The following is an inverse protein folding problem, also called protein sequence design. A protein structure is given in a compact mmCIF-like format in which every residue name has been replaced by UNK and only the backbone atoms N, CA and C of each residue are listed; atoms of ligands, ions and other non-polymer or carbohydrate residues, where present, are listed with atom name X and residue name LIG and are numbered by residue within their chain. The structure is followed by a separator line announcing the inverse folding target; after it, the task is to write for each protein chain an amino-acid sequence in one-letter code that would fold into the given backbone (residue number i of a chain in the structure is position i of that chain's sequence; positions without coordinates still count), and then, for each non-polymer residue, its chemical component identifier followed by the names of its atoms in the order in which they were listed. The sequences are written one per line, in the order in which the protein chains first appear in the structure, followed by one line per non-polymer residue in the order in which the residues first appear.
data_IF_096266543683
#
_entry.id   IF_096266543683
#
_cell.length_a   1.000
_cell.length_b   1.000
_cell.length_c   1.000
_cell.angle_alpha   90.00
_cell.angle_beta   90.00
_cell.angle_gamma   90.00
#
_symmetry.space_group_name_H-M   'P 1'
#
loop_
_entity.id
_entity.type
_entity.pdbx_description
1 polymer ?
#
# COMPACT_ATOMS: atom_id res chain seq x y z
N UNK A 1 22.30 10.73 11.64
CA UNK A 1 21.34 10.38 10.62
C UNK A 1 20.10 9.62 11.51
N UNK A 2 18.81 9.99 11.15
CA UNK A 2 17.29 9.41 11.54
C UNK A 2 17.19 8.41 10.67
N UNK A 3 16.74 7.42 11.50
CA UNK A 3 16.68 5.98 10.63
C UNK A 3 15.02 6.04 10.11
N UNK A 4 14.48 6.45 11.06
CA UNK A 4 13.22 6.72 10.72
C UNK A 4 12.96 7.93 9.45
N UNK A 5 13.72 8.74 9.03
CA UNK A 5 13.60 9.29 7.98
C UNK A 5 14.15 8.87 6.74
N UNK A 6 14.69 7.77 6.59
CA UNK A 6 15.51 6.86 5.59
C UNK A 6 14.68 5.59 5.53
N UNK A 7 13.93 5.11 6.37
CA UNK A 7 13.15 3.99 6.03
C UNK A 7 12.13 4.87 5.10
N UNK A 8 11.18 5.83 6.01
CA UNK A 8 10.30 6.67 5.00
C UNK A 8 10.42 7.23 3.69
N UNK A 9 11.82 7.71 3.68
CA UNK A 9 11.72 8.04 2.07
C UNK A 9 11.94 6.47 1.20
N UNK A 10 12.45 5.36 1.57
CA UNK A 10 12.68 4.49 1.23
C UNK A 10 11.08 3.50 0.53
N UNK A 11 10.57 3.83 2.05
CA UNK A 11 8.71 3.17 1.52
C UNK A 11 7.80 4.42 0.41
N UNK A 12 8.32 5.57 0.60
CA UNK A 12 7.84 6.49 -0.38
C UNK A 12 8.30 6.47 -1.92
N UNK A 13 8.88 5.53 -2.01
CA UNK A 13 9.69 5.30 -3.44
C UNK A 13 9.01 3.91 -3.82
N UNK A 14 9.54 2.82 -2.71
CA UNK A 14 8.82 1.42 -3.06
C UNK A 14 7.32 1.45 -3.11
N UNK A 15 6.28 2.72 -2.95
CA UNK A 15 5.23 2.79 -2.49
C UNK A 15 4.98 3.44 -4.18
N UNK A 16 5.62 4.16 -4.64
CA UNK A 16 5.35 5.00 -5.70
C UNK A 16 5.93 3.83 -6.93
N UNK A 17 6.96 3.34 -6.93
CA UNK A 17 7.47 2.41 -8.06
C UNK A 17 6.68 0.92 -7.77
N UNK A 18 5.85 0.46 -7.07
CA UNK A 18 4.65 -0.57 -6.64
C UNK A 18 3.62 0.20 -7.93
N UNK A 19 2.73 1.58 -7.42
CA UNK A 19 2.03 2.09 -8.58
C UNK A 19 2.52 1.52 -9.71
N UNK A 20 3.81 1.95 -10.31
CA UNK A 20 3.91 2.56 -11.46
C UNK A 20 4.30 0.63 -12.32
N UNK A 21 4.77 -0.31 -11.05
CA UNK A 21 4.90 -1.54 -11.73
C UNK A 21 3.29 -1.97 -12.00
N UNK A 22 2.01 -1.67 -11.42
CA UNK A 22 0.86 -2.31 -11.35
C UNK A 22 0.64 -1.37 -12.76
N UNK A 23 1.02 -0.27 -13.17
CA UNK A 23 0.73 0.83 -14.32
C UNK A 23 0.98 0.34 -15.66
N UNK A 24 2.33 -0.87 -15.22
CA UNK A 24 2.41 -1.71 -16.91
C UNK A 24 1.64 -2.52 -16.88
N UNK A 25 1.02 -3.61 -15.63
CA UNK A 25 0.34 -4.35 -16.05
C UNK A 25 -0.72 -4.05 -16.28
N UNK A 26 -1.52 -3.16 -16.14
CA UNK A 26 -3.02 -2.48 -16.64
C UNK A 26 -2.68 -2.51 -17.42
N UNK A 27 -1.76 -1.93 -18.35
CA UNK A 27 -1.45 -1.57 -19.88
C UNK A 27 -1.44 -2.97 -20.58
N UNK A 28 -1.54 -3.95 -20.03
CA UNK A 28 -1.06 -5.20 -21.06
C UNK A 28 -2.38 -5.84 -20.86
N UNK A 29 -3.65 -5.35 -19.86
CA UNK A 29 -4.28 -6.29 -19.90
C UNK A 29 -6.20 -6.10 -21.18
N UNK A 30 -6.66 -7.08 -21.33
CA UNK A 30 -7.70 -6.83 -22.26
C UNK A 30 -9.23 -5.84 -22.21
N UNK A 31 -8.92 -5.35 -23.19
CA UNK A 31 -10.07 -4.31 -23.55
C UNK A 31 -12.07 -4.99 -23.28
N UNK A 32 -11.78 -6.21 -22.62
CA UNK A 32 -13.11 -6.42 -21.74
C UNK A 32 -13.65 -6.03 -20.77
N UNK A 33 -14.78 -5.37 -20.97
CA UNK A 33 -15.67 -4.72 -19.92
C UNK A 33 -15.67 -5.31 -18.04
N UNK A 34 -15.64 -6.51 -17.91
CA UNK A 34 -14.60 -6.83 -16.73
C UNK A 34 -13.54 -6.74 -16.45
N UNK A 35 -11.93 -7.09 -17.35
CA UNK A 35 -10.95 -7.03 -16.95
C UNK A 35 -10.95 -5.26 -16.97
N UNK A 36 -11.50 -4.31 -17.77
CA UNK A 36 -11.35 -3.16 -17.43
C UNK A 36 -11.86 -2.79 -16.14
N UNK A 37 -12.91 -3.36 -15.19
CA UNK A 37 -13.10 -2.78 -13.96
C UNK A 37 -12.04 -3.29 -13.00
N UNK A 38 -11.69 -5.13 -13.08
CA UNK A 38 -10.39 -5.09 -12.72
C UNK A 38 -9.23 -4.17 -12.69
N UNK A 39 -9.12 -4.02 -13.54
CA UNK A 39 -7.83 -2.83 -14.00
C UNK A 39 -8.00 -1.68 -13.14
N UNK A 40 -9.34 -0.74 -13.22
CA UNK A 40 -9.65 0.03 -12.40
C UNK A 40 -9.39 0.04 -11.09
N UNK A 41 -10.13 -0.99 -10.62
CA UNK A 41 -9.86 -1.54 -8.91
C UNK A 41 -8.34 -1.54 -8.82
N UNK A 42 -7.58 -2.16 -9.32
CA UNK A 42 -6.07 -2.48 -9.11
C UNK A 42 -5.50 -1.38 -9.50
N UNK A 43 -5.76 -0.35 -10.17
CA UNK A 43 -4.69 0.73 -10.08
C UNK A 43 -4.78 1.89 -9.27
N UNK A 44 -6.52 2.00 -9.06
CA UNK A 44 -7.00 2.90 -7.97
C UNK A 44 -6.76 2.39 -6.60
N UNK A 45 -6.42 0.90 -6.05
CA UNK A 45 -5.50 0.72 -4.81
C UNK A 45 -3.82 1.29 -4.65
N UNK A 46 -3.60 0.57 -5.84
CA UNK A 46 -1.52 0.74 -5.74
C UNK A 46 -1.22 2.30 -5.53
N UNK A 47 -2.35 3.42 -6.69
CA UNK A 47 -1.64 4.77 -6.88
C UNK A 47 -2.31 5.43 -4.97
N UNK A 48 -3.57 4.73 -4.19
CA UNK A 48 -4.30 4.98 -3.03
C UNK A 48 -2.67 4.94 -2.13
N UNK A 49 -2.65 3.37 -2.64
CA UNK A 49 -1.39 3.60 -1.48
C UNK A 49 -0.24 4.49 -1.18
N UNK A 50 0.45 4.43 -2.52
CA UNK A 50 1.15 5.82 -2.83
C UNK A 50 1.17 6.89 -2.56
N UNK A 51 0.19 7.46 -2.97
CA UNK A 51 -0.32 8.65 -2.41
C UNK A 51 -0.46 8.92 -0.71
N UNK A 52 -0.96 7.72 -0.32
CA UNK A 52 -1.45 7.82 1.36
C UNK A 52 -0.15 7.86 1.98
N UNK A 53 0.61 7.03 1.44
CA UNK A 53 1.94 6.97 2.30
C UNK A 53 2.34 8.20 2.32
N UNK A 54 2.93 8.61 0.95
CA UNK A 54 3.64 9.98 0.62
C UNK A 54 2.40 11.08 2.22
N UNK A 55 1.33 11.13 2.13
CA UNK A 55 0.69 11.93 2.90
C UNK A 55 0.88 11.79 4.10
N UNK A 56 1.15 10.57 4.84
CA UNK A 56 1.08 9.83 5.79
C UNK A 56 3.17 11.19 6.49
N UNK A 57 3.33 11.30 5.42
CA UNK A 57 4.53 12.46 5.81
C UNK A 57 4.63 13.40 6.33
N UNK A 58 3.10 14.42 5.92
CA UNK A 58 2.77 15.61 6.26
C UNK A 58 1.85 15.58 7.26
N UNK A 59 1.45 14.11 7.80
CA UNK A 59 0.13 14.35 8.58
C UNK A 59 0.29 15.68 10.06
N UNK A 60 -0.99 15.69 9.89
CA UNK A 60 -1.02 17.13 10.89
C UNK A 60 -1.20 16.64 12.58
N UNK A 61 -1.35 15.07 12.69
CA UNK A 61 -1.61 14.51 14.23
C UNK A 61 -0.87 13.25 14.29
N UNK A 62 -0.95 12.55 15.22
CA UNK A 62 -0.70 11.35 15.46
C UNK A 62 -1.91 10.34 14.65
N UNK A 63 -3.07 11.05 15.07
CA UNK A 63 -4.00 10.40 14.91
C UNK A 63 -4.26 10.38 12.75
N UNK A 64 -4.12 11.45 12.51
CA UNK A 64 -4.17 11.79 10.82
C UNK A 64 -3.08 11.07 10.21
N UNK A 65 -1.58 10.65 10.77
CA UNK A 65 -0.80 9.77 10.37
C UNK A 65 -1.16 7.95 10.65
N UNK A 66 -1.83 7.56 11.53
CA UNK A 66 -1.97 6.90 11.88
C UNK A 66 -3.11 6.10 10.22
N UNK A 67 -4.46 7.06 10.41
CA UNK A 67 -5.29 6.96 9.41
C UNK A 67 -4.88 6.45 8.07
N UNK A 68 -3.46 7.60 7.66
CA UNK A 68 -3.12 7.68 6.29
C UNK A 68 -2.66 5.78 6.34
N UNK A 69 -1.77 6.00 7.42
CA UNK A 69 -1.14 4.22 7.31
C UNK A 69 -2.65 3.07 7.15
N UNK A 70 -3.70 2.86 7.66
CA UNK A 70 -4.77 1.89 8.00
C UNK A 70 -5.33 2.19 6.44
N UNK A 71 -5.49 3.35 5.60
CA UNK A 71 -5.58 3.32 4.35
C UNK A 71 -4.62 2.28 3.68
N UNK A 72 -3.24 2.90 4.11
CA UNK A 72 -2.28 2.44 3.27
C UNK A 72 -2.53 0.57 2.73
N UNK A 73 -2.58 -0.07 4.29
CA UNK A 73 -3.01 -1.43 5.03
C UNK A 73 -3.98 -1.91 4.12
N UNK A 74 -5.21 -0.88 4.09
CA UNK A 74 -6.04 -2.07 3.22
C UNK A 74 -6.22 -1.79 1.80
N UNK A 75 -5.81 -0.69 1.23
CA UNK A 75 -5.25 -0.59 -0.49
C UNK A 75 -4.14 -1.51 -0.84
N UNK A 76 -3.21 -1.94 -0.23
CA UNK A 76 -2.33 -2.84 -0.70
C UNK A 76 -2.84 -4.51 -0.35
N UNK A 77 -3.37 -4.54 0.35
CA UNK A 77 -4.59 -5.78 0.81
C UNK A 77 -5.41 -6.38 -0.37
N UNK A 78 -5.94 -5.29 -0.97
CA UNK A 78 -7.06 -5.20 -1.72
C UNK A 78 -6.55 -5.18 -3.12
N UNK A 79 -5.34 -4.22 -3.25
CA UNK A 79 -4.29 -4.42 -4.70
C UNK A 79 -3.72 -5.97 -4.75
N UNK A 80 -3.65 -6.63 -3.67
CA UNK A 80 -3.28 -8.46 -3.85
C UNK A 80 -4.50 -9.01 -4.28
N UNK A 81 -5.68 -8.55 -3.54
CA UNK A 81 -7.29 -9.18 -4.45
C UNK A 81 -7.54 -8.73 -5.39
N UNK A 82 -7.37 -7.67 -6.42
CA UNK A 82 -7.32 -7.57 -7.77
C UNK A 82 -6.51 -8.64 -8.04
N UNK A 83 -5.13 -8.57 -8.09
CA UNK A 83 -3.80 -9.34 -8.71
C UNK A 83 -4.77 -10.82 -8.95
N UNK A 84 -5.09 -11.28 -7.83
CA UNK A 84 -5.57 -12.84 -7.09
C UNK A 84 -6.80 -12.94 -8.41
N UNK A 85 -7.52 -11.96 -8.36
CA UNK A 85 -8.46 -12.29 -9.14
C UNK A 85 -8.45 -12.41 -11.03
N UNK A 86 -7.33 -11.46 -11.17
CA UNK A 86 -7.07 -11.39 -12.19
C UNK A 86 -6.41 -12.87 -13.23
N UNK A 87 -5.40 -13.85 -12.21
CA UNK A 87 -5.23 -14.44 -12.28
C UNK A 87 -6.41 -15.77 -12.52
N UNK A 88 -6.88 -15.94 -11.39
CA UNK A 88 -8.16 -16.80 -11.25
C UNK A 88 -9.60 -16.66 -12.30
N UNK A 89 -9.35 -15.35 -12.99
CA UNK A 89 -9.97 -15.23 -14.39
C UNK A 89 -9.57 -15.38 -15.82
N UNK A 90 -8.36 -15.71 -15.62
CA UNK A 90 -7.46 -15.96 -16.22
C UNK A 90 -6.90 -15.34 -17.51
N UNK A 91 -7.08 -13.93 -17.03
CA UNK A 91 -6.50 -12.89 -17.84
C UNK A 91 -5.32 -12.52 -18.12
N UNK A 92 -4.36 -13.09 -16.95
CA UNK A 92 -3.11 -12.89 -16.80
C UNK A 92 -2.52 -14.10 -15.94
N UNK A 93 -1.21 -14.79 -16.13
CA UNK A 93 -0.73 -15.62 -15.82
C UNK A 93 0.30 -15.66 -14.49
N UNK A 94 -0.12 -16.48 -13.69
CA UNK A 94 0.62 -15.88 -12.11
C UNK A 94 2.17 -15.95 -12.60
N UNK A 95 2.82 -16.35 -13.42
CA UNK A 95 4.41 -16.37 -13.31
C UNK A 95 4.34 -14.77 -13.91
N UNK A 96 3.49 -14.37 -14.27
CA UNK A 96 4.16 -12.83 -14.34
C UNK A 96 3.78 -12.22 -13.41
N UNK A 97 2.96 -11.91 -12.79
CA UNK A 97 2.80 -10.96 -11.68
C UNK A 97 3.31 -11.60 -10.57
N UNK A 98 3.34 -12.76 -10.21
CA UNK A 98 3.80 -12.95 -8.54
C UNK A 98 4.64 -12.19 -8.02
N UNK A 99 5.95 -12.04 -8.81
CA UNK A 99 6.46 -10.86 -7.77
C UNK A 99 5.82 -9.55 -7.59
N UNK A 100 4.95 -9.09 -7.96
CA UNK A 100 4.25 -8.47 -7.87
C UNK A 100 3.33 -8.18 -7.08
N UNK A 101 2.14 -9.55 -6.87
CA UNK A 101 1.93 -9.63 -5.59
C UNK A 101 2.50 -10.05 -4.23
N UNK A 102 3.22 -10.58 -4.84
CA UNK A 102 4.41 -10.69 -3.40
C UNK A 102 5.03 -9.28 -2.43
N UNK A 103 5.15 -8.07 -3.63
CA UNK A 103 5.37 -6.66 -3.27
C UNK A 103 4.02 -6.19 -2.85
N UNK A 104 3.07 -6.36 -3.11
CA UNK A 104 1.51 -5.97 -2.44
C UNK A 104 1.90 -6.51 -0.98
N UNK A 105 1.64 -7.87 -0.70
CA UNK A 105 1.81 -8.29 0.57
C UNK A 105 3.16 -8.05 1.62
N UNK A 106 4.10 -7.88 1.14
CA UNK A 106 5.14 -7.29 1.54
C UNK A 106 4.95 -5.90 1.86
N UNK A 107 4.50 -5.27 1.19
CA UNK A 107 4.01 -3.86 1.55
C UNK A 107 2.86 -3.97 2.93
N UNK A 108 1.39 -4.88 2.47
CA UNK A 108 0.77 -4.89 3.65
C UNK A 108 0.90 -4.87 4.98
N UNK A 109 2.41 -6.09 4.71
CA UNK A 109 2.74 -6.56 6.13
C UNK A 109 4.24 -5.49 7.14
N UNK A 110 4.81 -4.53 6.02
CA UNK A 110 5.32 -3.40 6.58
C UNK A 110 4.74 -2.61 7.11
N UNK A 111 3.44 -2.29 6.52
CA UNK A 111 2.45 -0.75 6.96
C UNK A 111 1.58 -1.33 8.68
N UNK A 112 1.65 -2.72 8.14
CA UNK A 112 0.91 -3.21 9.65
C UNK A 112 1.41 -3.22 10.27
N UNK A 113 2.33 -3.32 10.51
CA UNK A 113 3.98 -3.27 11.33
C UNK A 113 3.95 -1.83 12.23
N UNK A 114 4.08 -0.91 11.18
CA UNK A 114 4.23 0.62 11.38
C UNK A 114 2.97 0.93 12.12
N UNK A 115 1.82 0.64 12.00
CA UNK A 115 0.72 1.18 12.28
C UNK A 115 0.47 0.23 13.84
N UNK A 116 1.06 -1.05 14.06
CA UNK A 116 1.57 -1.54 15.52
C UNK A 116 1.92 -0.45 16.18
N UNK A 117 3.13 -0.17 16.01
CA UNK A 117 4.48 0.21 16.34
C UNK A 117 3.99 1.53 17.12
N UNK A 118 3.10 2.49 15.72
CA UNK A 118 2.59 3.72 16.22
C UNK A 118 1.85 3.57 17.44
N UNK A 119 0.54 3.12 17.17
CA UNK A 119 -0.13 2.50 18.32
C UNK A 119 -0.08 2.71 19.47
N UNK A 120 1.10 1.71 19.54
CA UNK A 120 2.03 1.69 20.45
C UNK A 120 2.61 2.68 21.53
N UNK A 121 3.30 3.36 20.26
CA UNK A 121 4.39 4.95 20.76
C UNK A 121 3.00 5.47 21.11
N UNK A 122 2.22 5.82 20.98
CA UNK A 122 0.59 6.68 21.38
C UNK A 122 0.34 6.21 22.70
N UNK A 123 0.18 4.80 22.49
CA UNK A 123 -0.41 4.83 24.07
C UNK A 123 0.41 5.35 24.88
N UNK A 124 2.00 4.80 25.27
CA UNK A 124 2.78 5.21 26.12
C UNK A 124 2.76 6.51 26.06
N UNK A 125 3.07 7.41 25.13
CA UNK A 125 2.97 9.00 25.36
C UNK A 125 1.42 9.77 25.90
N UNK A 126 0.61 8.88 25.90
CA UNK A 126 -0.77 8.97 26.68
C UNK A 126 -0.61 8.53 27.94
N UNK A 127 0.00 7.65 28.18
CA UNK A 127 0.66 7.21 30.04
C UNK A 127 1.25 8.31 30.21
N UNK A 128 1.99 9.27 29.57
CA UNK A 128 2.89 10.10 30.42
C UNK A 128 2.10 11.16 30.73
N UNK A 129 1.20 11.58 32.33
CA UNK A 129 0.23 12.63 32.22
C UNK A 129 1.74 13.72 32.69
N UNK A 130 1.37 14.94 32.57
CA UNK A 130 2.42 15.41 32.73
C UNK A 130 1.92 15.97 34.12
N UNK A 131 2.83 16.37 35.50
CA UNK A 131 3.08 16.08 36.51
C UNK A 131 1.88 17.10 37.30
#
# INVERSE_FOLDING_TARGET
MDNGLAFRESMTQRTRAFALRVFKLCSSLPGTPESLHMRDQLFRCATSVAANYRASGRAKSDKDYLNKLKICEEESDEAEFWMDMLVACELVKRHKIEALMKEANELTAIITTSCITKRRNMKKSGGRKPA
#
